data_IF_057877769674
#
_entry.id   IF_057877769674
#
_cell.length_a   1.000
_cell.length_b   1.000
_cell.length_c   1.000
_cell.angle_alpha   90.00
_cell.angle_beta   90.00
_cell.angle_gamma   90.00
#
_symmetry.space_group_name_H-M   'P 1'
#
loop_
_entity.id
_entity.type
_entity.pdbx_description
1 polymer ?
#
# COMPACT_ATOMS: atom_id res chain seq x y z
N UNK A 1 17.92 32.78 -10.31
CA UNK A 1 17.78 32.72 -9.27
C UNK A 1 18.21 31.52 -9.02
N UNK A 2 18.77 30.87 -7.84
CA UNK A 2 18.99 29.22 -7.46
C UNK A 2 18.12 28.88 -7.00
N UNK A 3 17.20 27.54 -6.65
CA UNK A 3 16.29 27.39 -6.31
C UNK A 3 16.90 26.95 -4.69
N UNK A 4 16.23 27.12 -3.64
CA UNK A 4 16.09 26.76 -2.48
C UNK A 4 16.86 25.29 -1.51
N UNK A 5 17.49 25.10 -1.11
CA UNK A 5 18.03 23.53 -1.03
C UNK A 5 16.93 22.99 -0.38
N UNK A 6 16.22 23.21 0.54
CA UNK A 6 15.26 23.03 1.43
C UNK A 6 13.85 22.89 0.76
N UNK A 7 13.49 23.55 -0.73
CA UNK A 7 12.09 23.40 -1.34
C UNK A 7 12.37 21.94 -2.15
N UNK A 8 13.73 21.98 -2.88
CA UNK A 8 14.33 21.07 -3.43
C UNK A 8 14.35 19.32 -2.60
N UNK A 9 14.72 19.68 -1.44
CA UNK A 9 14.81 18.70 -0.74
C UNK A 9 12.89 17.72 -0.38
N UNK A 10 12.82 18.40 -0.28
CA UNK A 10 11.30 17.91 0.14
C UNK A 10 10.51 17.63 -1.12
N UNK A 11 10.87 18.47 -2.31
CA UNK A 11 9.92 17.55 -3.72
C UNK A 11 10.67 16.22 -3.61
N UNK A 12 12.23 15.91 -3.83
CA UNK A 12 12.95 14.72 -3.87
C UNK A 12 12.20 13.74 -2.82
N UNK A 13 12.25 13.77 -1.76
CA UNK A 13 11.41 12.76 -1.07
C UNK A 13 9.79 12.36 -1.14
N UNK A 14 9.30 13.47 -1.78
CA UNK A 14 7.43 13.30 -1.92
C UNK A 14 7.79 12.38 -3.44
N UNK A 15 8.93 12.81 -4.25
CA UNK A 15 9.03 11.78 -5.44
C UNK A 15 9.31 10.08 -4.96
N UNK A 16 10.23 9.98 -4.06
CA UNK A 16 10.90 9.32 -3.30
C UNK A 16 9.67 8.05 -2.95
N UNK A 17 8.75 8.90 -2.08
CA UNK A 17 7.10 8.66 -2.02
C UNK A 17 6.27 7.97 -2.70
N UNK A 18 6.11 9.07 -3.80
CA UNK A 18 5.39 8.30 -5.22
C UNK A 18 6.29 7.12 -5.53
N UNK A 19 7.24 6.99 -5.74
CA UNK A 19 7.81 5.89 -6.27
C UNK A 19 7.53 5.04 -5.35
N UNK A 20 7.98 4.25 -4.31
CA UNK A 20 7.44 3.70 -3.29
C UNK A 20 6.35 3.07 -3.36
N UNK A 21 5.01 4.11 -3.48
CA UNK A 21 3.61 3.61 -3.84
C UNK A 21 3.40 3.10 -4.68
N UNK A 22 3.93 3.41 -5.94
CA UNK A 22 3.82 2.69 -7.26
C UNK A 22 4.14 1.28 -6.67
N UNK A 23 5.44 0.99 -6.51
CA UNK A 23 6.08 -0.46 -6.47
C UNK A 23 5.25 -0.81 -5.75
N UNK A 24 4.64 -0.60 -4.61
CA UNK A 24 3.57 -1.25 -3.52
C UNK A 24 2.38 -1.78 -4.37
N UNK A 25 1.67 -0.47 -5.22
CA UNK A 25 1.00 -1.39 -6.11
C UNK A 25 1.01 -2.09 -6.92
N UNK A 26 2.24 -1.73 -7.48
CA UNK A 26 2.38 -3.24 -8.60
C UNK A 26 3.21 -4.50 -7.90
N UNK A 27 3.59 -4.62 -6.61
CA UNK A 27 3.48 -5.51 -5.87
C UNK A 27 2.45 -6.65 -5.51
N UNK A 28 1.31 -5.41 -5.07
CA UNK A 28 0.09 -5.90 -5.03
C UNK A 28 -0.82 -6.81 -6.37
N UNK A 29 -0.70 -6.28 -7.46
CA UNK A 29 -1.04 -6.50 -8.99
C UNK A 29 -0.45 -8.10 -9.12
N UNK A 30 1.05 -7.70 -8.86
CA UNK A 30 1.98 -9.02 -9.03
C UNK A 30 1.24 -10.12 -8.36
N UNK A 31 0.97 -9.85 -6.70
CA UNK A 31 0.20 -10.71 -6.14
C UNK A 31 -0.70 -11.53 -6.64
N UNK A 32 -1.65 -10.71 -7.13
CA UNK A 32 -2.56 -11.26 -7.48
C UNK A 32 -2.30 -12.41 -9.19
N UNK A 33 -1.25 -11.74 -9.56
CA UNK A 33 -0.91 -12.66 -11.30
C UNK A 33 -0.81 -13.98 -10.12
N UNK A 34 0.43 -14.16 -8.97
CA UNK A 34 1.73 -15.08 -8.75
C UNK A 34 -0.11 -15.76 -7.73
N UNK A 35 -0.66 -15.38 -7.43
CA UNK A 35 -1.79 -16.35 -6.85
C UNK A 35 -3.19 -17.05 -8.30
N UNK A 36 -2.81 -16.40 -9.10
CA UNK A 36 -3.55 -17.01 -10.53
C UNK A 36 -2.74 -18.27 -11.05
N UNK A 37 -0.74 -17.66 -11.01
CA UNK A 37 -0.16 -19.00 -11.09
C UNK A 37 -0.36 -20.00 -10.26
N UNK A 38 -0.02 -20.14 -8.92
CA UNK A 38 -0.01 -21.33 -8.18
C UNK A 38 -1.84 -21.38 -7.76
N UNK A 39 -2.98 -20.76 -8.61
CA UNK A 39 -4.52 -21.56 -8.83
C UNK A 39 -4.28 -22.62 -10.01
N UNK A 40 -3.64 -22.13 -10.97
CA UNK A 40 -3.53 -23.28 -12.37
C UNK A 40 -2.50 -24.44 -12.59
N UNK A 41 -1.51 -24.11 -11.36
CA UNK A 41 -0.52 -24.65 -11.37
C UNK A 41 -0.85 -26.27 -11.15
N UNK A 42 -0.54 -27.48 -12.19
CA UNK A 42 -0.88 -28.94 -11.87
C UNK A 42 0.76 -29.70 -11.83
N UNK A 43 0.24 -30.88 -11.22
CA UNK A 43 -0.34 -30.75 -9.71
C UNK A 43 -0.30 -29.70 -8.60
N UNK A 44 -1.32 -29.50 -7.91
CA UNK A 44 -1.46 -28.13 -7.33
C UNK A 44 -0.89 -28.54 -5.87
N UNK A 45 -0.03 -27.77 -5.33
CA UNK A 45 0.48 -28.38 -3.92
C UNK A 45 0.96 -26.98 -3.19
N UNK A 46 1.61 -27.11 -2.50
CA UNK A 46 2.10 -25.77 -1.82
C UNK A 46 3.52 -25.00 -2.17
N UNK A 47 4.00 -25.75 -3.06
CA UNK A 47 5.16 -25.02 -3.80
C UNK A 47 4.59 -24.20 -4.88
N UNK A 48 3.35 -24.75 -5.25
CA UNK A 48 2.88 -23.66 -6.81
C UNK A 48 2.45 -22.34 -5.47
N UNK A 49 2.35 -21.89 -4.69
CA UNK A 49 2.39 -20.93 -3.95
C UNK A 49 3.39 -20.05 -3.62
N UNK A 50 4.56 -20.39 -3.44
CA UNK A 50 5.69 -20.27 -2.84
C UNK A 50 6.13 -18.77 -2.79
N UNK A 51 6.01 -18.48 -4.42
CA UNK A 51 6.02 -16.79 -4.70
C UNK A 51 5.17 -16.30 -4.21
N UNK A 52 3.88 -16.39 -4.30
CA UNK A 52 2.63 -15.68 -4.24
C UNK A 52 2.97 -15.58 -2.39
N UNK A 53 3.20 -16.68 -1.48
CA UNK A 53 3.42 -16.48 0.06
C UNK A 53 4.84 -15.58 0.21
N UNK A 54 5.82 -15.54 -0.26
CA UNK A 54 6.97 -14.89 -0.34
C UNK A 54 6.44 -13.73 -0.96
N UNK A 55 5.84 -13.12 -1.82
CA UNK A 55 5.71 -11.71 -1.85
C UNK A 55 4.87 -10.99 -1.14
N UNK A 56 3.90 -12.10 -0.38
CA UNK A 56 2.20 -11.27 0.69
C UNK A 56 3.08 -11.10 1.59
N UNK A 57 3.50 -12.20 2.13
CA UNK A 57 4.45 -12.21 3.51
C UNK A 57 5.07 -11.72 3.88
N UNK A 58 6.26 -10.97 2.59
CA UNK A 58 7.91 -10.49 3.33
C UNK A 58 7.52 -9.51 2.15
N UNK A 59 7.89 -9.64 0.99
CA UNK A 59 7.76 -8.14 0.07
C UNK A 59 6.35 -7.10 0.31
N UNK A 60 5.73 -7.09 0.17
CA UNK A 60 4.55 -5.92 0.48
C UNK A 60 4.44 -5.79 1.83
N UNK A 61 4.50 -6.65 2.87
CA UNK A 61 4.69 -5.51 4.16
C UNK A 61 5.87 -4.98 4.47
N UNK A 62 7.13 -5.24 4.34
CA UNK A 62 8.84 -4.66 4.25
C UNK A 62 8.09 -3.48 3.17
N UNK A 63 7.48 -3.37 2.31
CA UNK A 63 7.60 -2.10 1.06
C UNK A 63 6.48 -1.01 1.92
N UNK A 64 5.33 -1.93 2.57
CA UNK A 64 4.33 -0.65 2.99
C UNK A 64 4.88 0.02 4.04
N UNK A 65 5.96 -0.39 5.16
CA UNK A 65 6.08 0.00 6.25
C UNK A 65 7.62 0.77 5.81
N UNK A 66 8.30 0.72 4.31
CA UNK A 66 9.29 1.63 3.82
C UNK A 66 8.66 2.83 3.27
N UNK A 67 7.49 2.74 2.63
CA UNK A 67 6.52 3.92 2.29
C UNK A 67 5.59 4.20 3.00
N UNK A 68 5.42 3.98 4.07
CA UNK A 68 5.11 4.43 5.40
C UNK A 68 6.15 5.98 5.84
N UNK A 69 7.42 5.14 6.24
CA UNK A 69 8.31 5.88 6.77
C UNK A 69 9.09 7.14 5.53
N UNK A 70 8.55 6.64 4.15
CA UNK A 70 8.94 7.58 2.98
C UNK A 70 7.21 8.59 3.52
N UNK A 71 6.43 8.56 3.57
CA UNK A 71 5.23 9.40 3.84
C UNK A 71 5.03 10.11 4.90
N UNK A 72 5.82 9.98 5.98
CA UNK A 72 6.11 10.88 7.18
C UNK A 72 7.47 11.68 6.79
N UNK A 73 8.07 11.04 6.35
CA UNK A 73 9.60 11.91 5.68
C UNK A 73 9.28 13.08 4.90
N UNK A 74 8.48 12.85 3.97
CA UNK A 74 7.66 14.01 2.82
C UNK A 74 6.78 14.65 3.93
N UNK A 75 6.48 14.74 4.98
CA UNK A 75 5.26 15.51 5.07
C UNK A 75 3.71 15.35 4.83
N UNK A 76 3.59 13.87 4.60
CA UNK A 76 2.12 13.78 4.08
C UNK A 76 1.77 13.82 4.97
N UNK A 77 0.19 14.46 4.79
CA UNK A 77 -0.69 14.40 6.14
C UNK A 77 -1.76 13.36 6.54
N UNK A 78 -1.94 13.33 8.09
CA UNK A 78 -1.54 12.17 8.47
C UNK A 78 -2.73 11.17 8.32
N UNK A 79 -3.88 11.78 7.81
CA UNK A 79 -4.67 10.70 7.06
C UNK A 79 -4.14 9.47 5.86
N UNK A 80 -3.15 10.97 5.06
CA UNK A 80 -2.23 9.64 4.17
C UNK A 80 -1.33 8.79 4.40
N UNK A 81 -0.33 9.34 5.37
CA UNK A 81 0.45 8.24 6.33
C UNK A 81 -0.18 6.94 6.99
N UNK A 82 -1.79 7.10 7.33
CA UNK A 82 -2.54 6.14 7.83
C UNK A 82 -2.92 5.18 6.67
N UNK A 83 -3.27 5.50 5.79
CA UNK A 83 -3.66 5.05 4.94
C UNK A 83 -2.61 4.36 4.01
N UNK A 84 -1.25 4.64 4.22
CA UNK A 84 -0.21 3.90 3.74
C UNK A 84 0.37 2.44 4.39
N UNK A 85 0.37 2.77 5.96
CA UNK A 85 0.11 1.40 6.28
C UNK A 85 -1.34 0.16 6.44
N UNK A 86 -2.07 1.18 6.20
CA UNK A 86 -3.07 0.10 5.92
C UNK A 86 -3.13 -1.39 5.30
N UNK A 87 -2.62 -1.52 4.02
CA UNK A 87 -2.19 -2.34 3.62
C UNK A 87 -1.39 -3.71 4.27
N UNK A 88 -0.23 -2.97 5.29
CA UNK A 88 -0.06 -3.77 6.48
C UNK A 88 -1.09 -4.75 7.02
N UNK A 89 -2.37 -3.71 7.97
CA UNK A 89 -2.82 -4.33 8.87
C UNK A 89 -3.34 -5.01 7.96
N UNK A 90 -4.34 -4.74 6.77
CA UNK A 90 -4.84 -5.71 6.07
C UNK A 90 -4.74 -6.98 5.64
N UNK A 91 -2.75 -7.08 5.25
CA UNK A 91 -2.05 -7.95 5.37
C UNK A 91 -2.43 -9.19 6.82
N UNK A 92 -2.31 -8.63 7.46
CA UNK A 92 -2.52 -9.27 9.29
C UNK A 92 -4.06 -10.13 9.16
N UNK A 93 -5.05 -9.24 8.88
CA UNK A 93 -6.39 -9.85 8.21
C UNK A 93 -6.39 -10.83 7.28
N UNK A 94 -5.58 -11.25 6.59
CA UNK A 94 -5.08 -11.51 5.47
C UNK A 94 -4.83 -13.06 5.94
N UNK A 95 -4.17 -13.20 6.93
CA UNK A 95 -3.41 -14.23 7.82
C UNK A 95 -4.79 -14.94 8.19
N UNK A 96 -5.42 -14.32 9.38
CA UNK A 96 -6.21 -14.55 9.95
C UNK A 96 -7.06 -15.39 9.22
N UNK A 97 -7.96 -14.54 8.13
CA UNK A 97 -9.07 -15.12 6.87
C UNK A 97 -8.21 -17.10 6.72
N UNK A 98 -6.80 -17.36 6.09
CA UNK A 98 -6.28 -18.19 6.25
C UNK A 98 -6.06 -19.12 7.21
N UNK A 99 -5.96 -18.81 8.39
CA UNK A 99 -5.72 -19.33 9.56
C UNK A 99 -6.87 -20.06 10.17
N UNK A 100 -8.39 -19.11 10.09
CA UNK A 100 -9.33 -19.68 10.71
C UNK A 100 -10.18 -20.62 9.63
N UNK A 101 -9.85 -20.50 8.29
CA UNK A 101 -10.45 -21.70 6.86
C UNK A 101 -9.94 -22.68 7.37
N UNK A 102 -8.12 -22.97 7.62
CA UNK A 102 -8.14 -24.04 8.35
C UNK A 102 -8.78 -24.25 9.12
N UNK A 103 -8.97 -23.78 10.15
CA UNK A 103 -9.62 -24.33 11.20
C UNK A 103 -10.67 -25.23 11.16
N UNK A 104 -11.31 -25.21 9.91
CA UNK A 104 -13.02 -25.19 9.69
C UNK A 104 -12.99 -26.53 8.39
N UNK A 105 -11.69 -26.87 8.10
CA UNK A 105 -11.08 -28.47 7.12
C UNK A 105 -11.55 -29.47 7.74
N UNK A 106 -11.50 -30.80 7.00
CA UNK A 106 -12.14 -31.68 7.54
C UNK A 106 -10.89 -32.77 7.95
N UNK A 107 -11.41 -33.87 8.57
CA UNK A 107 -9.89 -34.44 9.36
C UNK A 107 -9.10 -35.14 8.53
N UNK A 108 -9.33 -35.08 7.09
CA UNK A 108 -8.19 -35.57 6.10
C UNK A 108 -7.44 -34.26 5.30
N UNK A 109 -7.83 -32.95 6.19
CA UNK A 109 -7.28 -32.01 5.14
C UNK A 109 -7.72 -31.07 4.23
N UNK A 110 -8.90 -31.43 3.79
CA UNK A 110 -9.55 -30.92 2.43
C UNK A 110 -10.46 -30.26 3.04
N UNK A 111 -10.58 -28.99 2.05
CA UNK A 111 -11.63 -27.49 2.50
C UNK A 111 -13.46 -27.96 2.78
N UNK A 112 -13.97 -27.74 3.45
CA UNK A 112 -15.40 -27.76 3.84
C UNK A 112 -16.25 -26.55 3.03
N UNK A 113 -16.97 -26.55 2.81
CA UNK A 113 -18.07 -25.40 2.18
C UNK A 113 -18.31 -24.61 3.29
N UNK A 114 -17.63 -24.59 4.90
CA UNK A 114 -17.49 -23.14 5.67
C UNK A 114 -16.23 -23.00 5.31
N UNK A 115 -15.17 -23.77 5.39
CA UNK A 115 -13.68 -23.16 5.00
C UNK A 115 -13.64 -22.57 3.93
N UNK A 116 -14.20 -22.91 2.87
CA UNK A 116 -14.24 -21.92 0.89
C UNK A 116 -15.13 -21.20 1.25
N UNK A 117 -16.17 -21.11 2.31
CA UNK A 117 -16.58 -19.40 2.38
C UNK A 117 -15.24 -18.20 3.24
N UNK A 118 -15.27 -19.11 4.41
CA UNK A 118 -14.17 -18.22 4.73
C UNK A 118 -12.88 -17.56 3.78
N UNK A 119 -12.09 -18.91 3.23
CA UNK A 119 -11.41 -18.73 2.60
C UNK A 119 -11.56 -17.37 0.94
N UNK A 120 -12.73 -17.73 0.86
CA UNK A 120 -13.25 -16.53 -0.15
C UNK A 120 -13.13 -15.27 0.16
N UNK A 121 -12.76 -14.68 1.60
CA UNK A 121 -12.84 -13.86 2.07
C UNK A 121 -11.50 -13.54 1.63
N UNK A 122 -10.19 -14.13 1.57
CA UNK A 122 -9.52 -13.82 1.34
C UNK A 122 -9.02 -13.33 -0.17
N UNK A 123 -9.52 -14.27 -1.20
CA UNK A 123 -9.50 -13.16 -2.52
C UNK A 123 -10.22 -11.82 -2.21
N UNK A 124 -11.29 -11.45 -1.72
CA UNK A 124 -11.92 -10.08 -1.49
C UNK A 124 -10.84 -8.95 -0.85
N UNK A 125 -9.98 -9.29 0.42
CA UNK A 125 -9.62 -8.70 1.02
C UNK A 125 -8.42 -8.49 0.25
N UNK A 126 -7.64 -9.38 -0.41
CA UNK A 126 -6.70 -8.86 -0.97
C UNK A 126 -6.74 -8.18 -2.64
N UNK A 127 -7.99 -7.77 -3.25
CA UNK A 127 -8.52 -7.19 -4.11
C UNK A 127 -8.65 -5.53 -2.97
N UNK A 128 -9.31 -5.54 -2.00
CA UNK A 128 -9.33 -4.39 -0.95
C UNK A 128 -7.75 -3.63 -0.79
N UNK A 129 -7.09 -4.76 -0.42
CA UNK A 129 -5.53 -4.45 -0.42
C UNK A 129 -5.08 -3.32 -1.70
N UNK A 130 -5.14 -4.09 -2.87
CA UNK A 130 -5.21 -3.67 -4.25
C UNK A 130 -5.59 -1.96 -4.14
N UNK A 131 -6.84 -2.17 -3.96
CA UNK A 131 -7.44 -0.48 -4.32
C UNK A 131 -7.00 0.35 -3.57
N UNK A 132 -6.71 -0.18 -1.86
CA UNK A 132 -6.41 1.04 -0.86
C UNK A 132 -4.55 1.55 -1.88
N UNK A 133 -4.10 0.18 -2.43
CA UNK A 133 -2.71 0.72 -2.43
C UNK A 133 -2.60 1.81 -3.96
N UNK A 134 -3.38 1.54 -4.60
CA UNK A 134 -3.93 2.02 -5.86
C UNK A 134 -4.37 3.63 -5.23
N UNK A 135 -4.87 4.00 -4.20
CA UNK A 135 -5.70 4.81 -3.64
C UNK A 135 -4.06 5.91 -3.13
N UNK A 136 -3.28 5.27 -2.44
CA UNK A 136 -2.27 5.48 -1.79
C UNK A 136 -1.30 6.32 -2.98
N UNK A 137 -1.20 5.63 -4.02
CA UNK A 137 -0.27 6.04 -5.03
C UNK A 137 -0.56 6.88 -5.29
N UNK A 138 -1.87 7.04 -5.95
CA UNK A 138 -2.54 8.27 -7.13
C UNK A 138 -2.73 9.62 -5.97
N UNK A 139 -3.11 9.80 -4.28
CA UNK A 139 -2.47 10.85 -3.41
C UNK A 139 -0.95 11.16 -3.21
N UNK A 140 -0.03 10.25 -3.29
CA UNK A 140 1.28 10.50 -3.37
C UNK A 140 1.69 11.05 -4.96
N UNK A 141 1.17 10.46 -5.86
CA UNK A 141 1.51 11.64 -7.52
C UNK A 141 0.93 12.65 -7.25
N UNK A 142 -0.63 13.38 -6.56
CA UNK A 142 -0.55 14.79 -6.11
C UNK A 142 -0.19 15.71 -5.21
N UNK A 143 0.53 14.77 -4.44
CA UNK A 143 1.65 16.08 -3.34
C UNK A 143 2.64 15.78 -3.94
N UNK A 144 3.12 15.38 -5.51
CA UNK A 144 4.46 15.83 -5.93
C UNK A 144 3.89 16.46 -7.14
N UNK A 145 2.74 17.00 -7.20
CA UNK A 145 2.17 17.96 -8.17
C UNK A 145 2.33 18.81 -7.17
N UNK A 146 1.32 19.03 -6.22
CA UNK A 146 1.28 20.24 -5.32
C UNK A 146 2.43 21.23 -4.64
N UNK A 147 2.60 22.39 -5.80
CA UNK A 147 3.83 22.96 -5.50
C UNK A 147 4.01 23.76 -3.87
N UNK A 148 5.39 24.62 -3.38
CA UNK A 148 5.38 24.53 -2.69
C UNK A 148 3.96 25.69 -1.85
N UNK A 149 3.38 25.77 -1.18
CA UNK A 149 2.35 26.70 -0.20
C UNK A 149 2.84 28.21 -0.20
N UNK A 150 1.96 29.46 -1.08
CA UNK A 150 2.67 30.07 -1.01
C UNK A 150 3.02 31.03 0.40
N UNK A 151 4.08 31.39 0.71
CA UNK A 151 4.15 32.24 2.02
C UNK A 151 3.66 32.79 2.48
N UNK A 152 2.98 33.16 3.56
CA UNK A 152 2.32 33.95 3.95
C UNK A 152 2.69 35.51 4.36
N UNK A 153 4.31 35.61 3.68
CA UNK A 153 5.15 37.27 3.64
C UNK A 153 4.61 37.60 2.56
N UNK A 154 4.38 36.78 1.74
CA UNK A 154 3.39 37.82 0.23
C UNK A 154 2.47 38.83 0.76
N UNK A 155 1.27 38.13 1.71
CA UNK A 155 0.18 38.70 1.78
C UNK A 155 0.35 39.74 2.82
N UNK A 156 1.73 39.87 3.39
CA UNK A 156 1.86 41.17 4.76
C UNK A 156 2.21 42.75 3.52
N UNK A 157 2.57 42.38 2.14
CA UNK A 157 2.89 43.76 1.26
C UNK A 157 1.60 44.62 0.99
N UNK A 158 0.64 44.20 1.80
CA UNK A 158 -0.52 45.12 1.59
C UNK A 158 -0.74 46.85 2.55
N UNK A 159 -0.62 47.88 1.59
CA UNK A 159 -0.20 48.83 1.75
C UNK A 159 -1.21 49.34 3.22
N UNK A 160 -1.28 49.42 4.84
CA UNK A 160 -2.59 50.23 4.93
C UNK A 160 -2.94 51.83 4.57
N UNK A 161 -4.02 51.59 4.36
CA UNK A 161 -4.49 52.78 3.45
C UNK A 161 -4.93 53.92 5.22
N UNK A 162 -4.27 54.95 5.36
CA UNK A 162 -4.84 55.37 6.07
C UNK A 162 -6.19 56.49 5.73
N UNK A 163 -7.23 56.26 6.39
CA UNK A 163 -8.16 57.13 6.45
C UNK A 163 -8.58 57.25 8.29
#
# INVERSE_FOLDING_TARGET
MNPNPLTEGNKSVRKVYAALAGLLLAATVVQMYLAAVGAFDKPQDDSSFALHSMNGMMIIPVLSLVATAAAAAARAPGRQIGLTVLPLGLIIVQALIVALGGLFDDSTGNTTPLSLVILGLHAINGMAIMGVCGMVFRNARRLVAAGPAPSEDAAEGRPVRAS
#
